data_IF_338099850308
#
_entry.id   IF_338099850308
#
_cell.length_a   1.000
_cell.length_b   1.000
_cell.length_c   1.000
_cell.angle_alpha   90.00
_cell.angle_beta   90.00
_cell.angle_gamma   90.00
#
_symmetry.space_group_name_H-M   'P 1'
#
loop_
_entity.id
_entity.type
_entity.pdbx_description
1 polymer ?
#
# COMPACT_ATOMS: atom_id res chain seq x y z
N UNK A 1 59.44 -14.93 38.78
CA UNK A 1 60.50 -15.27 38.23
C UNK A 1 59.97 -16.01 37.41
N UNK A 2 60.18 -15.31 35.49
CA UNK A 2 59.32 -14.80 34.79
C UNK A 2 59.31 -16.21 33.77
N UNK A 3 58.44 -16.45 32.63
CA UNK A 3 58.80 -15.54 31.69
C UNK A 3 57.65 -16.13 30.03
N UNK A 4 56.98 -14.83 29.83
CA UNK A 4 56.63 -14.45 28.05
C UNK A 4 56.24 -16.19 27.52
N UNK A 5 55.47 -15.79 26.58
CA UNK A 5 55.06 -15.65 25.06
C UNK A 5 53.52 -16.02 24.57
N UNK A 6 52.65 -15.55 23.94
CA UNK A 6 53.18 -14.28 23.09
C UNK A 6 52.35 -15.04 21.37
N UNK A 7 51.48 -15.30 21.55
CA UNK A 7 50.59 -15.45 20.05
C UNK A 7 49.32 -14.41 19.70
N UNK A 8 49.78 -13.77 18.61
CA UNK A 8 48.38 -13.01 17.71
C UNK A 8 47.91 -13.71 16.89
N UNK A 9 46.45 -13.67 16.99
CA UNK A 9 45.57 -14.21 15.26
C UNK A 9 44.40 -13.26 15.60
N UNK A 10 44.08 -12.63 14.98
CA UNK A 10 42.72 -11.75 13.82
C UNK A 10 41.56 -11.78 14.66
N UNK A 11 40.86 -10.97 14.67
CA UNK A 11 39.57 -10.73 15.15
C UNK A 11 38.49 -11.33 14.06
N UNK A 12 37.64 -11.99 14.05
CA UNK A 12 36.43 -13.14 13.50
C UNK A 12 35.83 -12.03 12.91
N UNK A 13 35.82 -12.25 11.67
CA UNK A 13 34.97 -11.30 11.09
C UNK A 13 33.50 -12.09 11.12
N UNK A 14 32.55 -10.97 12.15
CA UNK A 14 31.37 -11.31 11.81
C UNK A 14 30.58 -11.10 10.36
N UNK A 15 30.61 -12.42 9.97
CA UNK A 15 29.59 -12.64 8.88
C UNK A 15 28.44 -12.23 8.86
N UNK A 16 27.26 -10.90 9.26
CA UNK A 16 26.13 -10.37 9.47
C UNK A 16 25.50 -10.55 8.18
N UNK A 17 24.62 -12.09 8.47
CA UNK A 17 24.02 -12.28 7.31
C UNK A 17 23.09 -11.23 7.34
N UNK A 18 22.55 -10.25 6.59
CA UNK A 18 21.43 -9.67 6.95
C UNK A 18 20.21 -10.28 6.06
N UNK A 19 19.80 -10.98 6.96
CA UNK A 19 18.12 -11.37 6.75
C UNK A 19 16.78 -10.19 6.31
N UNK A 20 17.12 -10.06 4.74
CA UNK A 20 16.18 -9.28 4.18
C UNK A 20 14.71 -9.49 4.74
N UNK A 21 14.60 -9.12 5.71
CA UNK A 21 12.81 -9.05 6.45
C UNK A 21 12.14 -8.33 5.59
N UNK A 22 11.35 -9.06 4.46
CA UNK A 22 10.22 -8.47 3.62
C UNK A 22 9.77 -7.22 4.72
N UNK A 23 9.40 -5.94 4.29
CA UNK A 23 9.44 -4.65 4.63
C UNK A 23 7.48 -4.80 5.35
N UNK A 24 7.27 -4.59 5.82
CA UNK A 24 5.87 -4.68 6.46
C UNK A 24 4.93 -3.88 5.03
N UNK A 25 4.52 -4.31 4.36
CA UNK A 25 3.61 -3.71 3.11
C UNK A 25 2.78 -3.36 3.47
N UNK A 26 3.18 -1.75 3.24
CA UNK A 26 2.65 -0.40 3.87
C UNK A 26 1.53 -0.25 4.05
N UNK A 27 0.50 -0.06 4.80
CA UNK A 27 -0.64 0.22 5.05
C UNK A 27 -0.94 1.54 3.71
N UNK A 28 -1.61 1.22 2.94
CA UNK A 28 -2.41 1.59 2.39
C UNK A 28 -3.27 3.03 2.78
N UNK A 29 -3.36 4.04 3.16
CA UNK A 29 -3.73 5.09 3.60
C UNK A 29 -4.58 6.14 2.50
N UNK A 30 -5.79 5.99 2.28
CA UNK A 30 -6.26 6.93 1.62
C UNK A 30 -7.50 7.63 2.40
N UNK A 31 -7.38 8.74 1.17
CA UNK A 31 -8.53 10.04 1.65
C UNK A 31 -9.09 10.92 0.25
N UNK A 32 -10.27 10.68 0.63
CA UNK A 32 -11.17 11.29 -0.44
C UNK A 32 -11.17 12.79 -0.08
N UNK A 33 -10.85 13.66 -1.29
CA UNK A 33 -10.74 14.91 -1.70
C UNK A 33 -11.75 15.56 -2.41
N UNK A 34 -12.12 16.45 -1.86
CA UNK A 34 -13.29 17.47 -2.68
C UNK A 34 -13.56 17.99 -3.94
N UNK A 35 -11.91 17.68 -4.47
CA UNK A 35 -11.62 18.48 -5.59
C UNK A 35 -11.07 17.73 -6.69
N UNK A 36 -11.04 17.67 -7.82
CA UNK A 36 -10.10 16.67 -8.78
C UNK A 36 -8.54 17.11 -8.93
N UNK A 37 -8.93 18.21 -8.26
CA UNK A 37 -7.15 18.85 -8.75
C UNK A 37 -6.22 19.06 -7.82
N UNK A 38 -6.97 18.18 -6.60
CA UNK A 38 -6.30 17.43 -5.23
C UNK A 38 -5.95 16.32 -4.72
N UNK A 39 -6.63 15.35 -6.03
CA UNK A 39 -6.44 14.11 -6.05
C UNK A 39 -5.33 13.88 -7.17
N UNK A 40 -4.70 12.40 -6.36
CA UNK A 40 -3.70 11.79 -7.05
C UNK A 40 -4.15 11.16 -7.98
N UNK A 41 -5.87 10.16 -7.63
CA UNK A 41 -6.43 9.48 -8.77
C UNK A 41 -7.73 9.93 -8.47
N UNK A 42 -8.43 9.77 -9.87
CA UNK A 42 -9.69 10.00 -10.06
C UNK A 42 -10.77 8.21 -10.26
N UNK A 43 -11.51 8.22 -9.48
CA UNK A 43 -11.70 6.94 -9.48
C UNK A 43 -13.54 6.83 -9.66
N UNK A 44 -14.24 6.00 -10.78
CA UNK A 44 -15.48 6.12 -11.00
C UNK A 44 -15.96 4.25 -9.76
N UNK A 45 -17.42 4.98 -9.56
CA UNK A 45 -17.75 4.18 -9.02
C UNK A 45 -18.61 2.80 -9.91
N UNK A 46 -18.37 2.02 -9.65
CA UNK A 46 -19.42 0.87 -10.45
C UNK A 46 -20.14 0.40 -9.48
N UNK A 47 -21.28 -0.40 -10.03
CA UNK A 47 -22.27 -1.23 -9.36
C UNK A 47 -21.51 -2.76 -9.48
N UNK A 48 -21.16 -3.35 -10.21
CA UNK A 48 -20.41 -4.79 -10.62
C UNK A 48 -19.26 -4.96 -10.78
N UNK A 49 -18.88 -5.76 -10.43
CA UNK A 49 -17.44 -6.77 -10.20
C UNK A 49 -16.49 -6.70 -11.67
N UNK A 50 -17.81 -7.01 -12.52
CA UNK A 50 -17.49 -7.01 -13.89
C UNK A 50 -16.89 -5.81 -14.51
N UNK A 51 -17.00 -4.66 -14.18
CA UNK A 51 -16.90 -3.50 -14.63
C UNK A 51 -15.91 -2.72 -13.61
N UNK A 52 -15.22 -3.00 -12.70
CA UNK A 52 -14.48 -2.74 -11.81
C UNK A 52 -12.92 -3.08 -12.57
N UNK A 53 -11.99 -2.47 -12.20
CA UNK A 53 -10.54 -2.74 -12.33
C UNK A 53 -10.33 -2.90 -10.89
N UNK A 54 -10.48 -2.32 -10.03
CA UNK A 54 -10.07 -2.21 -8.54
C UNK A 54 -11.47 -2.43 -8.07
N UNK A 55 -11.38 -3.92 -6.97
CA UNK A 55 -12.51 -3.73 -5.97
C UNK A 55 -11.64 -3.61 -4.46
N UNK A 56 -12.19 -2.51 -3.85
CA UNK A 56 -11.56 -1.63 -2.82
C UNK A 56 -12.39 -2.61 -1.59
N UNK A 57 -11.67 -2.12 -0.13
CA UNK A 57 -12.37 -2.90 0.98
C UNK A 57 -11.47 -1.91 2.29
N UNK A 58 -12.77 -0.86 2.31
CA UNK A 58 -12.35 -0.34 3.98
C UNK A 58 -12.09 -1.07 5.36
N UNK A 59 -10.82 -1.56 5.37
CA UNK A 59 -10.75 -1.43 6.62
C UNK A 59 -10.95 -0.97 7.57
N UNK A 60 -11.14 -1.58 8.97
CA UNK A 60 -10.94 -0.99 10.63
C UNK A 60 -10.36 -0.63 11.10
N UNK A 61 -8.77 -1.32 10.67
CA UNK A 61 -8.00 -0.83 11.18
C UNK A 61 -6.51 -0.80 10.69
N UNK A 62 -5.92 -0.02 10.99
CA UNK A 62 -4.51 0.85 9.85
C UNK A 62 -3.95 -0.55 9.50
N UNK A 63 -3.42 -1.41 10.41
CA UNK A 63 -2.49 -2.48 10.01
C UNK A 63 -3.06 -3.43 9.17
N UNK A 64 -4.68 -3.47 8.95
CA UNK A 64 -5.34 -4.00 7.97
C UNK A 64 -5.18 -3.97 7.10
N UNK A 65 -5.01 -2.74 6.03
CA UNK A 65 -4.58 -2.18 4.87
C UNK A 65 -3.24 -2.48 4.70
N UNK A 66 -3.25 -3.44 3.16
CA UNK A 66 -2.32 -4.34 2.78
C UNK A 66 -2.40 -4.06 1.33
N UNK A 67 -1.49 -4.04 0.42
CA UNK A 67 -1.33 -3.55 -0.54
C UNK A 67 -2.50 -3.07 -1.68
N UNK A 68 -3.06 -2.62 -2.53
CA UNK A 68 -3.41 -1.46 -3.37
C UNK A 68 -4.88 -1.72 -2.98
N UNK A 69 -5.78 -2.52 -2.94
CA UNK A 69 -7.09 -3.18 -2.27
C UNK A 69 -7.51 -3.02 -1.12
N UNK A 70 -6.78 -3.13 -0.34
CA UNK A 70 -7.39 -2.55 1.56
C UNK A 70 -7.29 -1.37 1.77
N UNK A 71 -8.29 -0.37 1.46
CA UNK A 71 -7.90 0.86 2.43
C UNK A 71 -8.43 1.32 3.71
N UNK A 72 -7.33 1.92 4.57
CA UNK A 72 -7.26 2.60 5.66
C UNK A 72 -8.02 4.20 5.04
N UNK A 73 -9.11 4.75 5.43
CA UNK A 73 -9.50 6.04 5.55
C UNK A 73 -8.71 6.87 6.52
N UNK A 74 -7.92 7.94 6.01
CA UNK A 74 -7.39 8.60 6.56
C UNK A 74 -8.17 9.84 7.15
N UNK A 75 -7.65 10.31 8.93
CA UNK A 75 -8.66 11.38 9.00
C UNK A 75 -8.28 12.81 8.80
N UNK A 76 -7.13 13.23 8.10
CA UNK A 76 -6.91 14.29 7.14
C UNK A 76 -5.66 13.83 5.62
N UNK A 77 -6.15 14.62 4.77
CA UNK A 77 -5.35 14.19 3.83
C UNK A 77 -3.96 14.61 3.68
N UNK A 78 -3.17 15.09 4.63
CA UNK A 78 -2.10 15.14 4.71
C UNK A 78 -1.34 13.78 5.33
N UNK A 79 -1.99 12.88 5.76
CA UNK A 79 -1.76 11.03 6.59
C UNK A 79 -2.20 10.50 5.02
N UNK A 80 -2.65 10.79 4.28
CA UNK A 80 -2.92 10.20 3.21
C UNK A 80 -2.11 9.35 2.42
N UNK A 81 -1.11 8.65 2.00
CA UNK A 81 -0.68 8.36 0.97
C UNK A 81 -1.10 8.44 -0.15
N UNK A 82 -2.60 8.09 -0.62
CA UNK A 82 -3.38 8.18 -2.23
C UNK A 82 -4.51 9.50 -1.80
N UNK A 83 -5.08 10.77 -2.35
CA UNK A 83 -5.93 11.44 -2.29
C UNK A 83 -6.77 10.60 -3.42
N UNK A 84 -7.97 10.51 -3.44
CA UNK A 84 -8.47 10.29 -4.32
C UNK A 84 -10.07 10.96 -4.41
N UNK A 85 -10.32 11.37 -5.95
CA UNK A 85 -11.73 11.94 -5.86
C UNK A 85 -12.64 11.11 -6.84
N UNK A 86 -13.89 11.09 -6.42
CA UNK A 86 -14.79 10.20 -7.15
C UNK A 86 -15.30 11.39 -8.41
N UNK A 87 -15.52 10.58 -9.72
CA UNK A 87 -15.93 11.41 -10.43
C UNK A 87 -17.11 10.60 -10.79
N UNK A 88 -18.12 12.07 -12.18
CA UNK A 88 -19.57 10.91 -12.39
C UNK A 88 -19.32 10.83 -13.57
N UNK A 89 -18.87 10.34 -13.82
CA UNK A 89 -18.05 9.60 -15.33
C UNK A 89 -16.95 8.88 -15.61
N UNK A 90 -17.43 7.37 -15.89
CA UNK A 90 -16.14 6.60 -16.30
C UNK A 90 -15.15 6.83 -17.35
N UNK A 91 -15.47 8.17 -17.98
CA UNK A 91 -14.50 8.74 -19.25
C UNK A 91 -13.10 9.49 -18.31
N UNK A 92 -13.63 10.17 -17.04
CA UNK A 92 -13.15 11.03 -16.43
C UNK A 92 -12.05 10.48 -15.30
N UNK A 93 -12.54 8.98 -15.00
CA UNK A 93 -11.83 8.13 -14.20
C UNK A 93 -10.51 7.82 -14.91
N UNK A 94 -9.38 7.73 -13.84
CA UNK A 94 -7.94 6.94 -13.90
C UNK A 94 -8.41 5.00 -13.76
N UNK A 95 -9.47 4.82 -12.65
CA UNK A 95 -9.77 3.32 -12.34
C UNK A 95 -11.09 3.14 -11.94
N UNK A 96 -11.75 2.73 -12.04
CA UNK A 96 -12.95 1.65 -12.25
C UNK A 96 -13.10 1.68 -10.98
N UNK A 97 -13.99 1.36 -9.50
CA UNK A 97 -13.80 0.97 -8.06
C UNK A 97 -15.05 0.46 -7.73
N UNK A 98 -15.01 -0.48 -7.28
CA UNK A 98 -16.03 -1.66 -6.81
C UNK A 98 -15.65 -1.18 -5.51
N UNK A 99 -16.80 -1.05 -3.77
CA UNK A 99 -16.72 -1.30 -2.84
C UNK A 99 -17.20 -2.66 -2.51
N UNK A 100 -16.37 -3.28 -2.06
CA UNK A 100 -16.93 -4.12 -1.39
C UNK A 100 -16.98 -5.10 0.04
N UNK A 101 -17.68 -5.77 0.95
CA UNK A 101 -17.93 -5.39 2.38
C UNK A 101 -16.56 -6.15 3.26
N UNK A 102 -16.35 -7.40 2.09
CA UNK A 102 -15.39 -8.04 2.60
C UNK A 102 -14.08 -7.71 2.08
N UNK A 103 -12.85 -8.68 2.66
CA UNK A 103 -11.41 -8.20 2.35
C UNK A 103 -11.04 -8.90 1.38
N UNK A 104 -11.35 -9.85 1.54
CA UNK A 104 -11.36 -11.18 0.37
C UNK A 104 -11.87 -10.99 -0.82
N UNK A 105 -12.62 -10.05 -1.03
CA UNK A 105 -12.73 -9.86 -2.42
C UNK A 105 -12.74 -8.86 -3.03
N UNK A 106 -11.49 -7.82 -2.27
CA UNK A 106 -10.58 -6.66 -2.38
C UNK A 106 -9.26 -7.48 -3.70
N UNK A 107 -9.42 -6.53 -4.72
CA UNK A 107 -8.07 -7.24 -5.44
C UNK A 107 -8.60 -6.51 -6.95
N UNK A 108 -7.49 -6.66 -7.43
CA UNK A 108 -7.52 -6.13 -9.03
C UNK A 108 -8.25 -7.39 -9.85
N UNK A 109 -9.15 -6.94 -11.05
CA UNK A 109 -10.27 -7.33 -11.42
C UNK A 109 -9.50 -7.82 -12.70
N UNK A 110 -7.71 -8.64 -12.37
CA UNK A 110 -6.98 -8.59 -13.59
C UNK A 110 -5.41 -8.57 -12.96
N UNK A 111 -4.47 -8.11 -14.40
CA UNK A 111 -3.10 -8.53 -13.73
C UNK A 111 -2.71 -7.09 -13.23
N UNK A 112 -2.11 -7.04 -11.50
CA UNK A 112 -1.87 -6.32 -10.85
C UNK A 112 -1.16 -4.66 -12.04
N UNK A 113 -1.58 -3.63 -11.94
CA UNK A 113 -1.22 -2.49 -12.54
C UNK A 113 -0.39 -1.16 -11.05
N UNK A 114 -0.71 -2.07 -9.81
CA UNK A 114 0.31 -0.43 -9.38
C UNK A 114 -1.22 0.68 -9.36
N UNK A 115 -0.95 1.62 -8.51
CA UNK A 115 -1.96 2.46 -8.36
C UNK A 115 -1.57 3.26 -9.13
N UNK A 116 0.00 3.14 -9.50
CA UNK A 116 1.03 4.17 -10.23
C UNK A 116 1.60 5.58 -9.54
N UNK A 117 1.23 6.09 -8.76
CA UNK A 117 1.61 6.56 -7.57
C UNK A 117 3.19 6.32 -7.17
N UNK A 118 3.79 7.57 -7.34
CA UNK A 118 5.39 7.74 -6.69
C UNK A 118 5.65 8.84 -6.29
#
# INVERSE_FOLDING_TARGET
MPMTAGIRRAPGALLALALLAPAPAGALTVHEVEYASQADLKLFRVRYASQADLRIHWVRHRSQANGDALWWKAKYASQAQVKVFYVDYASQADLKVLEVDYASQAGWNGPPRGLGIR
#
